data_IF_855740044664
#
_entry.id   IF_855740044664
#
_cell.length_a   1.000
_cell.length_b   1.000
_cell.length_c   1.000
_cell.angle_alpha   90.00
_cell.angle_beta   90.00
_cell.angle_gamma   90.00
#
_symmetry.space_group_name_H-M   'P 1'
#
loop_
_entity.id
_entity.type
_entity.pdbx_description
1 polymer ?
#
# COMPACT_ATOMS: atom_id res chain seq x y z
N UNK A 1 -37.54 -1.86 -35.55
CA UNK A 1 -37.59 -0.51 -34.39
C UNK A 1 -36.37 0.39 -34.44
N UNK A 2 -36.37 1.41 -34.95
CA UNK A 2 -34.97 2.21 -34.66
C UNK A 2 -34.96 2.25 -33.04
N UNK A 3 -33.81 2.32 -32.16
CA UNK A 3 -33.65 2.56 -31.04
C UNK A 3 -34.32 4.64 -30.99
N UNK A 4 -35.24 4.58 -29.93
CA UNK A 4 -35.15 5.73 -29.98
C UNK A 4 -34.01 6.87 -29.22
N UNK A 5 -34.13 7.92 -29.24
CA UNK A 5 -33.22 8.58 -28.44
C UNK A 5 -32.88 8.64 -27.16
N UNK A 6 -33.97 8.12 -26.31
CA UNK A 6 -34.13 7.88 -25.08
C UNK A 6 -33.16 6.50 -25.04
N UNK A 7 -33.54 5.95 -26.00
CA UNK A 7 -33.49 4.23 -25.09
C UNK A 7 -31.54 4.67 -25.91
N UNK A 8 -30.78 5.10 -26.56
CA UNK A 8 -29.49 5.04 -26.79
C UNK A 8 -28.88 6.12 -25.56
N UNK A 9 -29.44 6.79 -25.54
CA UNK A 9 -28.80 7.85 -24.19
C UNK A 9 -28.61 7.46 -23.12
N UNK A 10 -29.63 6.40 -22.69
CA UNK A 10 -29.73 5.26 -21.57
C UNK A 10 -28.48 4.06 -21.74
N UNK A 11 -28.17 3.52 -22.78
CA UNK A 11 -27.62 2.58 -23.08
C UNK A 11 -25.93 3.44 -22.74
N UNK A 12 -26.07 4.69 -23.10
CA UNK A 12 -24.40 5.11 -23.02
C UNK A 12 -24.32 5.70 -21.63
N UNK A 13 -24.80 5.81 -20.57
CA UNK A 13 -25.21 6.51 -19.46
C UNK A 13 -24.66 4.87 -19.16
N UNK A 14 -25.34 3.94 -19.33
CA UNK A 14 -25.23 2.64 -18.04
C UNK A 14 -23.61 2.56 -18.87
N UNK A 15 -23.16 2.26 -20.50
CA UNK A 15 -21.87 1.86 -20.69
C UNK A 15 -20.66 2.63 -20.02
N UNK A 16 -20.86 3.84 -19.50
CA UNK A 16 -19.84 4.97 -19.35
C UNK A 16 -20.08 4.87 -17.66
N UNK A 17 -21.22 4.54 -17.18
CA UNK A 17 -20.88 3.94 -15.74
C UNK A 17 -20.09 2.94 -15.40
N UNK A 18 -20.63 1.78 -16.10
CA UNK A 18 -19.82 0.63 -16.18
C UNK A 18 -18.14 0.59 -16.36
N UNK A 19 -17.84 1.59 -17.49
CA UNK A 19 -16.41 1.69 -17.71
C UNK A 19 -16.06 2.59 -16.32
N UNK A 20 -16.58 3.12 -15.83
CA UNK A 20 -16.25 4.30 -14.51
C UNK A 20 -15.44 3.20 -13.76
N UNK A 21 -16.65 2.59 -12.98
CA UNK A 21 -16.91 1.49 -12.51
C UNK A 21 -15.83 0.07 -12.84
N UNK A 22 -15.42 -0.35 -13.76
CA UNK A 22 -14.22 -1.38 -13.62
C UNK A 22 -12.77 -0.70 -13.31
N UNK A 23 -12.44 1.04 -14.05
CA UNK A 23 -11.37 1.41 -13.58
C UNK A 23 -11.06 1.71 -12.07
N UNK A 24 -12.26 2.00 -11.33
CA UNK A 24 -12.20 2.36 -9.77
C UNK A 24 -11.75 1.31 -9.45
N UNK A 25 -12.21 0.28 -9.38
CA UNK A 25 -12.42 -1.27 -9.07
C UNK A 25 -10.45 -1.83 -9.23
N UNK A 26 -10.06 -1.28 -10.90
CA UNK A 26 -8.65 -1.71 -10.86
C UNK A 26 -8.20 -0.33 -10.52
N UNK A 27 -7.92 0.54 -9.79
CA UNK A 27 -7.14 1.89 -9.19
C UNK A 27 -6.45 1.05 -8.18
N UNK A 28 -5.24 1.00 -8.16
CA UNK A 28 -4.42 1.27 -6.91
C UNK A 28 -3.51 2.01 -6.42
N UNK A 29 -2.94 2.06 -5.34
CA UNK A 29 -2.02 3.11 -4.46
C UNK A 29 -1.09 2.95 -4.05
N UNK A 30 -0.16 3.39 -4.69
CA UNK A 30 1.08 3.46 -3.82
C UNK A 30 1.72 4.25 -2.57
N UNK A 31 1.96 3.14 -1.23
CA UNK A 31 1.85 3.84 -0.27
C UNK A 31 3.45 3.65 0.15
N UNK A 32 4.50 4.91 1.09
CA UNK A 32 5.20 5.41 1.55
C UNK A 32 5.11 4.97 2.96
N UNK A 33 5.73 3.98 3.76
CA UNK A 33 6.22 3.72 4.96
C UNK A 33 7.23 3.75 5.99
N UNK A 34 7.39 3.85 6.52
CA UNK A 34 8.77 4.12 7.54
C UNK A 34 8.53 3.24 8.64
N UNK A 35 9.39 2.30 9.21
CA UNK A 35 9.64 1.33 10.06
C UNK A 35 10.30 1.57 11.01
N UNK A 36 10.58 1.78 11.89
CA UNK A 36 11.49 2.31 13.50
C UNK A 36 11.71 0.88 14.19
N UNK A 37 13.06 0.70 14.10
CA UNK A 37 13.20 -0.44 15.12
C UNK A 37 13.85 0.50 16.39
N UNK A 38 13.70 -0.75 17.50
CA UNK A 38 13.70 -0.22 18.96
C UNK A 38 15.58 -0.48 18.75
N UNK A 39 16.34 -1.04 18.62
CA UNK A 39 17.82 -1.21 18.56
C UNK A 39 18.66 -0.77 17.35
N UNK A 40 19.76 -0.15 17.42
CA UNK A 40 20.57 0.22 16.44
C UNK A 40 21.70 -0.65 15.51
N UNK A 41 21.47 -1.89 16.54
CA UNK A 41 22.52 -3.47 16.33
C UNK A 41 21.75 -4.34 15.12
N UNK A 42 20.32 -3.93 15.24
CA UNK A 42 19.08 -5.17 14.66
C UNK A 42 19.96 -4.97 13.37
N UNK A 43 19.81 -6.15 12.45
CA UNK A 43 19.82 -6.04 11.27
C UNK A 43 18.57 -5.95 10.10
N UNK A 44 18.29 -4.40 9.37
CA UNK A 44 17.56 -3.66 8.80
C UNK A 44 16.82 -4.21 8.13
N UNK A 45 18.11 -5.25 6.85
CA UNK A 45 17.51 -5.65 5.99
C UNK A 45 17.38 -6.87 6.09
N UNK A 46 17.50 -7.80 6.95
CA UNK A 46 16.64 -9.02 7.68
C UNK A 46 15.56 -8.19 8.08
N UNK A 47 15.02 -7.50 9.17
CA UNK A 47 14.13 -7.24 9.33
C UNK A 47 12.73 -7.00 8.26
N UNK A 48 12.98 -5.83 7.29
CA UNK A 48 12.51 -5.63 6.57
C UNK A 48 12.13 -7.44 4.92
N UNK A 49 12.80 -7.98 4.95
CA UNK A 49 12.83 -9.10 4.41
C UNK A 49 11.76 -9.53 5.03
N UNK A 50 11.99 -9.94 6.50
CA UNK A 50 10.99 -10.79 7.10
C UNK A 50 9.24 -10.14 7.03
N UNK A 51 9.20 -9.09 7.09
CA UNK A 51 8.41 -7.85 6.69
C UNK A 51 7.76 -8.07 5.41
N UNK A 52 8.43 -8.00 4.42
CA UNK A 52 7.77 -8.40 2.81
C UNK A 52 7.10 -9.58 2.81
N UNK A 53 7.93 -10.59 3.33
CA UNK A 53 7.51 -12.23 3.34
C UNK A 53 6.49 -12.83 4.39
N UNK A 54 6.43 -12.02 5.28
CA UNK A 54 5.55 -12.67 6.02
C UNK A 54 3.91 -11.57 5.96
N UNK A 55 4.18 -10.60 5.78
CA UNK A 55 2.86 -9.55 5.39
C UNK A 55 2.07 -9.49 3.52
N UNK A 56 1.45 -10.54 3.66
CA UNK A 56 1.31 -10.87 2.00
C UNK A 56 -0.72 -10.43 1.89
N UNK A 57 -1.26 -9.67 1.28
CA UNK A 57 -2.61 -10.03 1.27
C UNK A 57 -3.10 -9.28 -0.10
N UNK A 58 -4.36 -10.02 -0.86
CA UNK A 58 -4.41 -10.34 -2.06
C UNK A 58 -4.32 -8.41 -2.55
N UNK A 59 -3.48 -8.53 -4.12
CA UNK A 59 -3.44 -7.30 -4.44
C UNK A 59 -1.95 -6.47 -3.50
N UNK A 60 -1.81 -6.67 -2.68
CA UNK A 60 -0.55 -6.10 -1.89
C UNK A 60 0.85 -6.26 -2.94
N UNK A 61 0.98 -5.28 -3.20
CA UNK A 61 2.45 -5.82 -3.43
C UNK A 61 3.93 -4.92 -2.88
N UNK A 62 5.15 -4.97 -2.01
CA UNK A 62 6.35 -4.33 -1.51
C UNK A 62 6.98 -3.80 -2.99
N UNK A 63 7.99 -2.97 -2.70
CA UNK A 63 9.06 -2.54 -3.53
C UNK A 63 9.86 -3.28 -3.21
N UNK A 64 10.73 -3.53 -4.61
CA UNK A 64 11.98 -4.04 -4.44
C UNK A 64 13.15 -4.05 -3.64
N UNK A 65 13.19 -2.72 -3.05
CA UNK A 65 14.18 -2.36 -2.41
C UNK A 65 13.76 -1.79 -0.96
N UNK A 66 14.58 -1.04 0.03
CA UNK A 66 14.12 -0.32 1.23
C UNK A 66 15.41 0.46 1.24
N UNK A 67 15.21 1.39 1.75
CA UNK A 67 16.48 2.26 1.90
C UNK A 67 16.38 2.60 3.22
N UNK A 68 17.51 2.59 4.20
CA UNK A 68 17.78 2.73 5.86
C UNK A 68 18.29 4.43 5.27
N UNK A 69 17.46 5.12 6.48
CA UNK A 69 17.56 6.32 7.23
C UNK A 69 18.24 6.66 8.74
N UNK A 70 18.89 7.42 8.53
CA UNK A 70 19.15 7.64 9.73
C UNK A 70 18.34 8.49 10.69
N UNK A 71 17.45 8.55 11.81
CA UNK A 71 16.70 9.19 12.71
C UNK A 71 17.67 9.53 14.18
N UNK A 72 18.29 9.39 14.44
CA UNK A 72 18.87 9.61 16.05
C UNK A 72 20.17 8.78 16.25
N UNK A 73 21.14 9.41 17.02
CA UNK A 73 22.21 8.49 17.88
C UNK A 73 21.98 7.44 17.18
N UNK A 74 22.28 7.33 16.25
CA UNK A 74 23.14 5.96 15.53
C UNK A 74 21.37 5.08 15.09
N UNK A 75 20.20 5.05 15.16
CA UNK A 75 19.20 4.65 15.31
C UNK A 75 18.88 5.06 13.17
N UNK A 76 18.63 3.69 12.86
CA UNK A 76 18.04 3.82 11.52
C UNK A 76 16.88 3.53 11.69
N UNK A 77 15.73 4.02 10.52
CA UNK A 77 14.46 3.25 10.34
C UNK A 77 14.62 3.14 8.73
N UNK A 78 13.60 2.14 8.17
CA UNK A 78 13.35 1.33 7.33
C UNK A 78 12.30 2.29 6.46
N UNK A 79 13.04 2.85 5.30
CA UNK A 79 11.65 3.42 4.24
C UNK A 79 11.77 2.49 3.39
N UNK A 80 10.28 1.94 3.12
CA UNK A 80 9.68 1.02 2.28
C UNK A 80 8.61 1.61 1.64
N UNK A 81 8.12 0.76 0.40
CA UNK A 81 6.58 1.22 -0.60
C UNK A 81 5.89 -0.14 -0.75
N UNK A 82 4.78 -0.03 -0.37
CA UNK A 82 3.92 -1.01 -0.94
C UNK A 82 2.93 -0.27 -2.56
N UNK A 83 2.49 -0.92 -3.25
CA UNK A 83 1.28 -0.96 -3.90
C UNK A 83 -0.14 -1.71 -3.50
N UNK A 84 -1.51 -1.18 -2.68
CA UNK A 84 -2.52 -1.75 -2.51
C UNK A 84 -3.42 -1.64 -3.70
N UNK A 85 -4.92 -2.50 -3.25
CA UNK A 85 -5.51 -2.03 -4.64
C UNK A 85 -6.96 -1.18 -3.71
N UNK A 86 -8.04 -1.26 -4.47
CA UNK A 86 -9.15 -0.55 -3.40
C UNK A 86 -9.62 -1.18 -2.03
N UNK A 87 -9.45 -2.56 -2.15
CA UNK A 87 -10.05 -3.00 -1.18
C UNK A 87 -9.13 -3.36 0.09
N UNK A 88 -7.74 -2.98 0.07
CA UNK A 88 -6.93 -2.93 1.17
C UNK A 88 -6.76 -1.67 1.80
N UNK A 89 -6.37 -1.65 3.33
CA UNK A 89 -6.22 -1.10 4.19
C UNK A 89 -4.47 -0.55 4.54
N UNK A 90 -4.04 0.56 3.70
CA UNK A 90 -2.69 0.67 4.43
C UNK A 90 -2.26 0.78 6.36
N UNK A 91 -3.88 1.02 7.12
CA UNK A 91 -3.76 0.62 8.88
C UNK A 91 -3.84 -0.94 8.68
N UNK A 92 -4.39 -1.41 8.34
CA UNK A 92 -3.83 -3.12 8.41
C UNK A 92 -2.74 -3.66 8.15
N UNK A 93 -2.29 -2.59 6.96
CA UNK A 93 -0.66 -3.20 6.99
C UNK A 93 0.30 -2.68 7.99
N UNK A 94 -0.33 -1.64 8.49
CA UNK A 94 0.73 -0.82 9.17
C UNK A 94 0.80 -1.83 10.87
N UNK A 95 -1.34 -2.03 11.51
CA UNK A 95 -1.05 -2.66 12.22
C UNK A 95 -0.49 -4.31 12.54
N UNK A 96 0.05 -5.00 11.42
CA UNK A 96 0.36 -6.20 11.08
C UNK A 96 1.94 -5.84 11.17
N UNK A 97 2.63 -5.06 10.59
CA UNK A 97 4.07 -4.93 10.73
C UNK A 97 4.06 -4.38 12.75
N UNK A 98 3.17 -3.14 13.10
CA UNK A 98 3.63 -3.21 14.98
C UNK A 98 3.42 -4.04 15.42
N UNK A 99 2.42 -5.47 15.20
CA UNK A 99 2.19 -6.47 15.91
C UNK A 99 3.47 -7.17 16.32
N UNK A 100 4.62 -6.58 15.52
CA UNK A 100 6.14 -7.45 15.61
C UNK A 100 6.87 -6.42 16.77
N UNK A 101 6.33 -6.43 18.12
CA UNK A 101 6.86 -5.94 19.32
C UNK A 101 7.64 -5.65 19.59
N UNK A 102 8.65 -6.73 19.51
CA UNK A 102 9.87 -6.82 19.80
C UNK A 102 10.94 -6.38 18.90
N UNK A 103 10.11 -6.37 17.54
CA UNK A 103 11.51 -5.75 16.33
C UNK A 103 10.86 -4.43 16.03
N UNK A 104 9.71 -4.24 16.13
CA UNK A 104 8.97 -2.19 15.60
C UNK A 104 8.75 -1.80 17.00
N UNK A 105 9.20 -0.56 16.79
CA UNK A 105 9.23 0.51 17.89
C UNK A 105 7.63 1.43 17.15
N UNK A 106 7.85 1.83 16.12
CA UNK A 106 6.59 2.13 15.77
C UNK A 106 6.69 2.04 13.91
N UNK A 107 5.47 2.13 13.56
CA UNK A 107 5.27 2.64 11.64
C UNK A 107 4.69 3.69 11.39
N UNK A 108 5.11 4.80 10.21
CA UNK A 108 4.60 5.67 10.20
C UNK A 108 4.42 5.63 8.73
N UNK A 109 3.07 6.17 8.06
CA UNK A 109 2.97 6.43 6.49
C UNK A 109 2.93 7.69 6.69
N UNK A 110 4.33 7.54 5.14
CA UNK A 110 4.74 8.90 4.46
C UNK A 110 4.39 9.27 3.59
N UNK A 111 3.66 8.93 2.66
CA UNK A 111 2.99 9.04 1.57
C UNK A 111 1.70 8.17 0.83
N UNK A 112 1.46 8.52 0.35
CA UNK A 112 -0.07 8.25 -0.51
C UNK A 112 -0.26 8.62 -1.94
N UNK A 113 -0.08 8.09 -2.62
CA UNK A 113 -0.13 8.24 -4.11
C UNK A 113 -1.10 7.05 -4.99
N UNK A 114 -2.13 8.26 -5.97
CA UNK A 114 -2.85 6.82 -6.34
C UNK A 114 -2.32 6.98 -8.25
N UNK A 115 -2.29 6.08 -8.48
CA UNK A 115 -1.69 5.09 -9.33
C UNK A 115 -2.79 5.32 -10.72
#
# INVERSE_FOLDING_TARGET
PKESRADMMARLKKEAEERTARKEAKQRTLVGIEIKPWDTEQDLNALWKKITTTIVQDGLKWGESCTLAEVAFGIKKIQTTFVMGVNNSSDDVQEAIEAMEDEVQSVEITSMNVL
#
